data_IF_231157065570
#
_entry.id   IF_231157065570
#
_cell.length_a   1.000
_cell.length_b   1.000
_cell.length_c   1.000
_cell.angle_alpha   90.00
_cell.angle_beta   90.00
_cell.angle_gamma   90.00
#
_symmetry.space_group_name_H-M   'P 1'
#
loop_
_entity.id
_entity.type
_entity.pdbx_description
1 polymer ?
#
# COMPACT_ATOMS: atom_id res chain seq x y z
N UNK A 1 -9.08 38.90 -43.96
CA UNK A 1 -9.03 39.95 -43.08
C UNK A 1 -9.22 39.42 -41.08
N UNK A 2 -8.78 39.45 -40.35
CA UNK A 2 -9.17 38.79 -39.24
C UNK A 2 -9.81 39.87 -38.54
N UNK A 3 -10.99 39.42 -38.09
CA UNK A 3 -11.86 40.19 -37.15
C UNK A 3 -11.81 39.63 -35.64
N UNK A 4 -10.96 40.53 -34.70
CA UNK A 4 -10.97 40.09 -33.57
C UNK A 4 -12.28 40.85 -32.60
N UNK A 5 -12.55 39.84 -31.63
CA UNK A 5 -13.65 40.58 -30.97
C UNK A 5 -13.39 40.14 -29.33
N UNK A 6 -13.65 41.40 -28.70
CA UNK A 6 -13.08 41.48 -27.24
C UNK A 6 -14.08 42.06 -26.26
N UNK A 7 -14.50 41.41 -24.89
CA UNK A 7 -15.00 41.98 -23.63
C UNK A 7 -14.24 42.00 -22.93
N UNK A 8 -14.19 43.47 -22.56
CA UNK A 8 -13.74 43.72 -21.49
C UNK A 8 -13.99 43.58 -19.91
N UNK A 9 -15.18 43.08 -19.58
CA UNK A 9 -16.00 42.47 -18.48
C UNK A 9 -15.84 41.06 -18.65
N UNK A 10 -15.22 40.22 -19.34
CA UNK A 10 -15.37 39.07 -19.08
C UNK A 10 -13.94 38.62 -18.93
N UNK A 11 -13.55 37.32 -17.58
CA UNK A 11 -12.49 36.85 -17.72
C UNK A 11 -11.27 37.79 -17.22
N UNK A 12 -11.54 38.98 -16.57
CA UNK A 12 -10.65 40.24 -15.71
C UNK A 12 -10.94 40.21 -14.74
N UNK A 13 -10.66 39.73 -13.75
CA UNK A 13 -11.25 39.35 -12.34
C UNK A 13 -10.48 41.20 -11.39
N UNK A 14 -9.49 41.42 -11.90
CA UNK A 14 -9.14 42.18 -11.22
C UNK A 14 -7.75 43.69 -12.10
N UNK A 15 -7.48 44.59 -11.29
CA UNK A 15 -6.89 45.77 -12.26
C UNK A 15 -5.71 45.21 -13.14
N UNK A 16 -5.10 44.32 -12.56
CA UNK A 16 -3.53 44.21 -13.36
C UNK A 16 -4.30 43.31 -14.93
N UNK A 17 -5.32 42.64 -14.25
CA UNK A 17 -5.27 41.74 -15.84
C UNK A 17 -6.05 42.71 -16.96
N UNK A 18 -7.14 43.61 -16.10
CA UNK A 18 -8.21 44.34 -17.29
C UNK A 18 -6.89 45.70 -17.70
N UNK A 19 -5.93 46.06 -17.36
CA UNK A 19 -5.54 47.06 -18.43
C UNK A 19 -3.57 46.67 -18.73
N UNK A 20 -3.49 45.17 -18.21
CA UNK A 20 -2.58 44.05 -19.52
C UNK A 20 -3.53 44.49 -20.41
N UNK A 21 -4.72 44.24 -21.00
CA UNK A 21 -5.74 44.12 -21.87
C UNK A 21 -5.11 45.59 -22.99
N UNK A 22 -5.00 46.57 -22.47
CA UNK A 22 -4.29 48.01 -23.03
C UNK A 22 -3.33 47.53 -24.09
N UNK A 23 -2.21 46.51 -23.47
CA UNK A 23 -1.13 45.94 -24.22
C UNK A 23 -1.55 44.98 -25.52
N UNK A 24 -2.46 44.58 -25.68
CA UNK A 24 -3.45 43.93 -27.02
C UNK A 24 -4.07 44.97 -27.59
N UNK A 25 -3.66 46.29 -27.33
CA UNK A 25 -4.66 47.00 -28.38
C UNK A 25 -6.46 47.01 -27.86
N UNK A 26 -6.55 46.74 -26.64
CA UNK A 26 -8.13 46.22 -26.44
C UNK A 26 -8.46 47.83 -25.76
N UNK A 27 -9.72 48.67 -26.06
CA UNK A 27 -9.71 49.79 -25.17
C UNK A 27 -10.26 49.39 -23.82
N UNK A 28 -9.87 48.95 -22.98
CA UNK A 28 -10.18 48.06 -21.14
C UNK A 28 -9.70 48.86 -20.20
N UNK A 29 -10.78 49.95 -19.38
CA UNK A 29 -10.50 50.76 -18.44
C UNK A 29 -11.22 49.82 -17.08
N UNK A 30 -9.82 50.49 -16.24
CA UNK A 30 -10.70 49.85 -14.35
C UNK A 30 -11.34 50.58 -13.84
N UNK A 31 -12.48 51.26 -12.80
CA UNK A 31 -13.06 51.86 -11.62
C UNK A 31 -13.22 51.20 -10.49
N UNK A 32 -14.20 50.68 -10.79
CA UNK A 32 -15.35 49.36 -9.85
C UNK A 32 -15.17 47.66 -10.51
N UNK A 33 -14.88 47.56 -11.36
CA UNK A 33 -14.23 46.71 -12.87
C UNK A 33 -13.96 47.01 -13.78
N UNK A 34 -13.43 45.58 -14.82
CA UNK A 34 -12.92 45.95 -15.84
C UNK A 34 -14.13 46.34 -17.12
N UNK A 35 -14.39 47.38 -17.58
CA UNK A 35 -15.31 47.94 -18.61
C UNK A 35 -14.47 48.44 -19.99
N UNK A 36 -15.35 48.90 -21.22
CA UNK A 36 -14.77 50.00 -22.28
C UNK A 36 -15.13 50.68 -21.84
N UNK A 37 -13.40 51.75 -22.38
CA UNK A 37 -13.66 53.14 -22.20
C UNK A 37 -14.18 53.83 -23.11
N UNK A 38 -14.89 54.53 -22.12
CA UNK A 38 -15.42 55.97 -23.07
C UNK A 38 -14.87 57.28 -23.64
N UNK A 39 -15.49 57.71 -23.95
CA UNK A 39 -14.61 59.12 -24.97
C UNK A 39 -14.52 60.28 -24.01
N UNK A 40 -14.95 59.86 -23.04
CA UNK A 40 -14.38 61.09 -21.98
C UNK A 40 -14.51 60.75 -20.12
N UNK A 41 -13.43 60.02 -20.06
CA UNK A 41 -12.64 59.20 -19.12
C UNK A 41 -11.59 59.39 -18.66
N UNK A 42 -11.10 59.91 -17.48
CA UNK A 42 -9.78 60.31 -17.24
C UNK A 42 -8.67 59.44 -17.42
N UNK A 43 -7.40 59.47 -17.29
CA UNK A 43 -6.24 58.53 -17.58
C UNK A 43 -6.69 57.68 -16.00
N UNK A 44 -6.28 56.35 -16.90
CA UNK A 44 -6.35 54.76 -15.77
C UNK A 44 -5.62 54.97 -14.61
N UNK A 45 -6.66 54.52 -13.17
CA UNK A 45 -5.86 54.86 -12.11
C UNK A 45 -4.44 53.90 -11.99
N UNK A 46 -3.59 54.10 -11.08
CA UNK A 46 -2.71 52.95 -10.49
C UNK A 46 -3.41 51.72 -10.08
N UNK A 47 -3.42 50.57 -10.54
CA UNK A 47 -3.73 49.27 -9.63
C UNK A 47 -3.35 49.51 -8.13
N UNK A 48 -4.30 48.83 -6.95
CA UNK A 48 -4.02 48.66 -6.39
C UNK A 48 -2.97 47.71 -5.65
N UNK A 49 -2.65 47.98 -4.41
CA UNK A 49 -1.17 46.62 -4.55
C UNK A 49 -1.61 45.14 -4.70
N UNK A 50 -0.26 44.21 -4.83
CA UNK A 50 -0.72 43.22 -5.25
C UNK A 50 -0.91 42.56 -3.78
N UNK A 51 -2.16 41.28 -4.10
CA UNK A 51 -2.65 41.09 -2.56
C UNK A 51 -2.08 39.26 -3.08
N UNK A 52 -0.93 39.12 -2.39
CA UNK A 52 -0.44 37.92 -2.56
C UNK A 52 -0.99 36.78 -1.32
N UNK A 53 -1.96 35.78 -2.10
CA UNK A 53 -2.48 34.51 -1.53
C UNK A 53 -1.91 33.55 -1.08
N UNK A 54 -0.60 32.83 -1.57
CA UNK A 54 -0.32 31.43 -1.37
C UNK A 54 1.53 31.73 -1.88
N UNK A 55 2.21 31.57 -1.38
CA UNK A 55 4.06 31.17 -1.84
C UNK A 55 4.00 29.56 -1.69
N UNK A 56 4.51 28.85 -2.50
CA UNK A 56 5.21 27.70 -2.69
C UNK A 56 6.53 27.16 -3.94
N UNK A 57 7.28 26.81 -2.85
CA UNK A 57 7.52 26.01 -1.70
C UNK A 57 7.62 27.05 -0.59
N UNK A 58 7.58 26.48 0.51
CA UNK A 58 7.91 27.61 1.39
C UNK A 58 8.96 27.67 2.54
N UNK A 59 9.71 26.88 1.49
CA UNK A 59 11.58 27.07 2.18
C UNK A 59 12.38 26.67 0.88
N UNK A 60 13.51 27.39 0.96
CA UNK A 60 14.51 26.76 -0.16
C UNK A 60 15.82 26.96 0.33
N UNK A 61 16.99 25.82 -0.54
CA UNK A 61 18.33 26.32 -0.13
C UNK A 61 18.97 27.79 -0.16
N UNK A 62 20.15 28.07 1.04
CA UNK A 62 21.30 28.83 0.88
C UNK A 62 21.58 29.44 -0.21
N UNK A 63 21.64 28.40 -1.26
CA UNK A 63 22.53 28.61 -2.41
C UNK A 63 21.35 29.57 -3.31
N UNK A 64 19.95 29.46 -3.50
CA UNK A 64 18.87 29.68 -3.83
C UNK A 64 19.03 28.92 -5.31
N UNK A 65 18.26 29.52 -6.04
CA UNK A 65 17.69 28.42 -7.71
C UNK A 65 16.50 28.31 -7.26
N UNK A 66 15.95 28.01 -6.29
CA UNK A 66 14.39 27.89 -5.81
C UNK A 66 13.37 28.40 -6.57
N UNK A 67 12.74 27.70 -7.51
CA UNK A 67 11.21 28.29 -8.35
C UNK A 67 10.16 28.43 -6.79
N UNK A 68 9.99 29.65 -6.60
CA UNK A 68 8.97 30.52 -5.88
C UNK A 68 8.10 30.42 -6.65
N UNK A 69 7.15 30.11 -6.36
CA UNK A 69 5.28 30.37 -7.31
C UNK A 69 4.91 31.39 -6.07
N UNK A 70 4.51 32.21 -6.74
CA UNK A 70 3.51 33.11 -5.88
C UNK A 70 2.20 33.25 -6.82
N UNK A 71 1.05 33.07 -6.34
CA UNK A 71 -0.09 33.15 -6.27
C UNK A 71 -1.46 34.10 -6.18
N UNK A 72 -2.00 34.94 -6.77
CA UNK A 72 -2.16 36.24 -5.85
C UNK A 72 -3.24 36.87 -6.92
N UNK A 73 -3.61 38.48 -6.91
CA UNK A 73 -4.11 38.97 -7.74
C UNK A 73 -3.45 40.76 -7.63
N UNK A 74 -3.69 41.10 -8.73
CA UNK A 74 -2.96 42.53 -9.44
C UNK A 74 -1.22 42.64 -8.89
N UNK A 75 -0.52 41.01 -9.47
CA UNK A 75 0.58 40.93 -9.53
C UNK A 75 1.38 41.25 -10.30
N UNK A 76 0.66 42.57 -11.02
CA UNK A 76 1.72 43.18 -12.52
C UNK A 76 0.72 42.83 -14.04
N UNK A 77 0.84 44.19 -14.57
CA UNK A 77 0.11 43.65 -15.57
C UNK A 77 1.04 43.21 -16.79
N UNK A 78 2.28 43.26 -17.18
CA UNK A 78 3.30 43.04 -17.81
C UNK A 78 4.68 42.28 -16.62
N UNK A 79 5.76 41.66 -17.49
CA UNK A 79 6.78 40.90 -16.93
C UNK A 79 7.43 41.97 -16.60
N UNK A 80 8.11 43.21 -17.52
CA UNK A 80 8.60 44.14 -16.98
C UNK A 80 8.34 44.94 -16.06
N UNK A 81 6.83 45.48 -15.64
CA UNK A 81 6.62 45.87 -14.21
C UNK A 81 7.42 45.30 -12.93
N UNK A 82 7.74 43.89 -13.27
CA UNK A 82 7.83 43.07 -12.00
C UNK A 82 9.15 42.31 -12.61
N UNK A 83 10.24 43.69 -13.09
CA UNK A 83 11.63 43.59 -13.31
C UNK A 83 12.18 44.10 -12.26
N UNK A 84 12.87 43.37 -11.22
CA UNK A 84 13.81 43.33 -10.10
C UNK A 84 12.86 43.73 -8.96
N UNK A 85 11.11 43.59 -9.05
CA UNK A 85 10.10 43.61 -8.50
C UNK A 85 10.05 42.61 -7.52
N UNK A 86 10.67 41.64 -6.72
CA UNK A 86 9.98 39.99 -6.04
C UNK A 86 11.45 40.38 -5.25
N UNK A 87 11.12 39.81 -3.66
CA UNK A 87 11.96 40.23 -2.85
C UNK A 87 11.72 39.17 -1.75
N UNK A 88 12.53 38.54 -0.96
CA UNK A 88 12.30 37.83 -0.22
C UNK A 88 13.38 38.62 1.11
N UNK A 89 12.20 39.20 2.21
CA UNK A 89 13.77 40.16 2.61
C UNK A 89 14.41 40.84 1.81
N UNK A 90 16.21 40.91 2.24
CA UNK A 90 16.87 41.24 0.91
C UNK A 90 17.47 40.29 0.12
N UNK A 91 17.12 39.17 -0.57
CA UNK A 91 17.15 38.78 -1.19
C UNK A 91 16.20 38.56 -2.54
N UNK A 92 16.75 39.03 -3.75
CA UNK A 92 15.93 38.86 -5.12
C UNK A 92 15.35 37.64 -5.50
N UNK A 93 14.54 37.74 -6.13
CA UNK A 93 13.89 36.79 -7.09
C UNK A 93 13.99 37.17 -8.33
N UNK A 94 14.09 36.40 -8.56
CA UNK A 94 14.02 36.91 -10.57
C UNK A 94 13.03 36.03 -11.39
N UNK A 95 12.10 36.73 -11.60
CA UNK A 95 10.91 36.52 -12.54
C UNK A 95 10.89 35.51 -13.82
N UNK A 96 10.33 34.48 -13.84
CA UNK A 96 10.49 33.87 -15.22
C UNK A 96 9.60 34.30 -16.72
N UNK A 97 10.07 34.94 -17.29
CA UNK A 97 8.89 35.16 -18.42
C UNK A 97 8.21 34.43 -18.95
N UNK A 98 8.64 33.08 -19.25
CA UNK A 98 8.02 31.48 -19.70
C UNK A 98 7.10 31.35 -18.68
N UNK A 99 7.05 31.80 -17.20
CA UNK A 99 6.34 30.97 -16.40
C UNK A 99 5.55 32.04 -15.65
N UNK A 100 5.27 33.28 -16.32
CA UNK A 100 4.72 34.56 -15.94
C UNK A 100 3.09 34.42 -16.25
N UNK A 101 1.77 34.23 -15.89
CA UNK A 101 1.02 34.54 -15.91
C UNK A 101 0.00 35.93 -15.19
N UNK A 102 -0.38 36.81 -16.12
CA UNK A 102 -0.78 38.49 -15.84
C UNK A 102 -1.52 38.18 -14.47
N UNK A 103 -1.34 39.24 -13.74
CA UNK A 103 -2.03 39.11 -12.19
C UNK A 103 -2.11 38.03 -11.68
N UNK A 104 -2.07 36.85 -12.39
CA UNK A 104 -2.48 35.48 -11.43
C UNK A 104 -1.33 34.90 -10.65
N UNK A 105 0.01 34.26 -11.48
CA UNK A 105 0.51 34.00 -10.72
C UNK A 105 2.60 34.18 -11.28
N UNK A 106 3.03 34.54 -10.55
CA UNK A 106 4.72 34.90 -10.93
C UNK A 106 5.47 33.53 -10.26
N UNK A 107 6.14 32.89 -11.00
CA UNK A 107 7.34 31.67 -10.92
C UNK A 107 8.44 32.58 -10.80
N UNK A 108 9.32 33.14 -10.14
CA UNK A 108 10.79 33.45 -9.95
C UNK A 108 11.63 32.63 -9.35
N UNK A 109 13.37 32.64 -9.80
CA UNK A 109 14.52 31.79 -9.30
C UNK A 109 14.78 32.72 -7.99
N UNK A 110 14.97 32.52 -7.14
CA UNK A 110 15.62 33.14 -6.08
C UNK A 110 17.13 33.19 -6.05
N UNK A 111 17.45 34.40 -5.61
CA UNK A 111 18.85 34.30 -5.33
C UNK A 111 19.69 33.84 -4.24
N UNK A 112 20.93 33.62 -3.99
CA UNK A 112 21.47 33.22 -3.09
C UNK A 112 21.94 34.04 -1.81
N UNK A 113 21.43 33.39 -0.26
CA UNK A 113 21.30 34.13 0.97
C UNK A 113 22.34 34.27 1.81
N UNK A 114 22.85 35.40 2.42
CA UNK A 114 24.24 35.64 3.12
C UNK A 114 23.95 33.94 4.62
N UNK A 115 23.06 33.78 4.84
CA UNK A 115 22.74 32.99 6.12
C UNK A 115 21.25 32.10 6.26
N UNK A 116 20.63 31.44 6.98
CA UNK A 116 19.42 30.90 7.37
C UNK A 116 18.44 31.99 7.96
N UNK A 117 17.61 32.46 7.23
CA UNK A 117 16.36 33.42 7.38
C UNK A 117 15.41 32.82 7.32
N UNK A 118 14.17 33.67 7.78
CA UNK A 118 12.79 33.66 7.07
C UNK A 118 12.03 34.93 7.24
N UNK A 119 11.45 35.31 6.26
CA UNK A 119 11.16 36.65 5.69
C UNK A 119 9.96 36.30 4.79
N UNK A 120 9.08 37.73 4.76
CA UNK A 120 7.71 37.60 3.61
C UNK A 120 8.23 37.80 2.17
N UNK A 121 7.40 37.30 1.67
CA UNK A 121 7.69 37.42 -0.02
C UNK A 121 7.24 38.69 -0.41
N UNK A 122 8.21 40.11 -0.95
CA UNK A 122 7.01 41.25 -1.19
C UNK A 122 7.58 41.58 -3.06
N UNK A 123 6.21 41.71 -3.39
CA UNK A 123 6.12 42.14 -5.05
C UNK A 123 5.68 43.50 -5.15
N UNK A 124 6.77 44.27 -5.66
CA UNK A 124 6.33 45.84 -6.24
C UNK A 124 6.44 45.41 -7.90
N UNK A 125 4.99 45.84 -8.03
CA UNK A 125 4.48 45.94 -9.46
C UNK A 125 3.90 47.84 -9.49
N UNK A 126 2.59 47.64 -8.87
CA UNK A 126 2.17 49.57 -8.96
C UNK A 126 2.68 49.92 -7.65
N UNK A 127 2.30 48.90 -6.93
CA UNK A 127 2.58 49.11 -5.25
C UNK A 127 3.35 48.12 -4.44
N UNK A 128 3.61 48.18 -3.21
CA UNK A 128 4.18 46.92 -2.35
C UNK A 128 3.23 46.04 -1.93
N UNK A 129 3.11 45.17 -2.26
CA UNK A 129 2.63 43.81 -2.13
C UNK A 129 3.54 42.53 -1.18
N UNK A 130 2.80 42.24 0.33
CA UNK A 130 3.25 41.46 0.99
C UNK A 130 2.67 40.17 1.12
N UNK A 131 3.17 38.91 0.77
CA UNK A 131 2.64 37.70 1.52
C UNK A 131 2.71 37.89 2.81
N UNK A 132 1.30 36.94 3.47
CA UNK A 132 1.06 36.35 4.75
C UNK A 132 2.08 35.37 5.48
N UNK A 133 2.03 34.29 4.17
CA UNK A 133 3.34 33.40 4.88
C UNK A 133 4.79 33.97 4.63
N UNK A 134 5.75 33.21 4.94
CA UNK A 134 7.00 33.28 4.91
C UNK A 134 7.97 32.16 4.18
N UNK A 135 8.69 32.85 3.26
CA UNK A 135 9.46 32.13 2.59
C UNK A 135 11.02 32.09 3.80
N UNK A 136 11.19 30.59 3.84
CA UNK A 136 12.56 30.17 4.45
C UNK A 136 13.52 29.58 4.03
N UNK A 137 14.75 30.47 4.22
CA UNK A 137 16.29 29.93 3.38
C UNK A 137 16.72 28.93 4.67
N UNK A 138 16.96 28.06 4.45
CA UNK A 138 17.69 26.61 5.10
C UNK A 138 18.67 26.26 4.90
N UNK A 139 19.43 25.21 5.91
CA UNK A 139 20.36 24.65 5.06
C UNK A 139 20.49 23.04 5.39
N UNK A 140 19.87 22.57 4.26
CA UNK A 140 19.85 21.05 4.59
C UNK A 140 21.07 20.29 5.01
N UNK A 141 20.83 19.32 5.68
CA UNK A 141 21.38 18.29 6.42
C UNK A 141 21.69 17.20 5.73
N UNK A 142 22.20 15.77 5.40
CA UNK A 142 22.23 14.51 5.23
C UNK A 142 23.13 13.98 6.20
N UNK A 143 22.72 12.91 6.69
CA UNK A 143 23.68 12.30 8.20
C UNK A 143 23.71 11.15 7.79
N UNK A 144 23.02 9.94 7.12
CA UNK A 144 22.81 8.63 6.96
C UNK A 144 21.75 8.10 5.89
N UNK A 145 22.12 7.07 5.12
CA UNK A 145 21.52 6.16 4.50
C UNK A 145 21.28 4.87 4.87
N UNK A 146 19.64 4.70 4.63
CA UNK A 146 19.53 2.99 5.53
C UNK A 146 18.68 2.21 4.23
N UNK A 147 19.01 1.20 3.53
CA UNK A 147 20.20 0.03 4.24
C UNK A 147 21.20 0.91 2.98
N UNK A 148 22.58 0.39 3.67
CA UNK A 148 23.88 0.95 3.52
C UNK A 148 24.22 0.20 2.20
N UNK A 149 23.51 -0.97 2.14
CA UNK A 149 24.34 -2.32 0.86
C UNK A 149 23.22 -2.81 0.14
N UNK A 150 23.14 -3.12 -1.02
CA UNK A 150 22.33 -3.48 -1.92
C UNK A 150 22.71 -4.93 -3.03
N UNK A 151 22.32 -5.15 -3.41
CA UNK A 151 22.58 -5.87 -5.14
C UNK A 151 23.43 -4.78 -6.30
N UNK A 152 24.14 -5.18 -6.64
CA UNK A 152 24.25 -4.43 -7.84
C UNK A 152 23.20 -4.76 -9.28
N UNK A 153 22.67 -5.61 -9.43
CA UNK A 153 21.20 -5.44 -10.32
C UNK A 153 20.40 -4.16 -9.96
N UNK A 154 20.89 -3.47 -8.80
CA UNK A 154 19.93 -1.80 -8.36
C UNK A 154 18.69 -2.36 -7.97
N UNK A 155 17.70 -1.51 -7.80
CA UNK A 155 16.30 -1.77 -7.50
C UNK A 155 16.51 -1.52 -5.86
N UNK A 156 16.98 -1.66 -4.98
CA UNK A 156 17.34 -1.51 -3.74
C UNK A 156 16.85 -0.12 -3.44
N UNK A 157 15.84 0.59 -2.41
CA UNK A 157 14.90 1.04 -2.04
C UNK A 157 15.96 1.90 -0.87
N UNK A 158 16.46 2.61 -0.82
CA UNK A 158 17.74 3.18 0.19
C UNK A 158 16.36 4.59 0.83
N UNK A 159 16.33 5.02 2.41
CA UNK A 159 16.12 6.00 2.82
C UNK A 159 17.78 7.09 3.12
N UNK A 160 17.59 8.06 3.01
CA UNK A 160 18.26 8.70 3.60
C UNK A 160 17.69 9.72 4.62
N UNK A 161 18.28 9.79 5.76
CA UNK A 161 18.01 10.95 6.93
C UNK A 161 18.57 11.84 7.45
N UNK A 162 18.33 12.83 7.77
CA UNK A 162 18.70 14.11 7.62
C UNK A 162 17.77 15.75 8.25
N UNK A 163 17.85 16.35 8.12
CA UNK A 163 17.05 17.73 8.15
C UNK A 163 16.60 18.55 7.02
N UNK A 164 15.25 19.15 7.14
CA UNK A 164 15.29 20.59 6.31
C UNK A 164 15.46 19.67 4.65
N UNK A 165 15.02 18.35 4.55
CA UNK A 165 15.25 17.68 3.18
C UNK A 165 13.50 17.87 2.65
N UNK A 166 12.64 18.82 2.58
CA UNK A 166 11.78 18.98 1.66
C UNK A 166 11.85 20.03 1.41
N UNK A 167 13.46 20.98 1.51
CA UNK A 167 13.24 22.34 0.90
C UNK A 167 13.81 21.65 -1.10
N UNK A 168 12.91 23.35 -0.91
CA UNK A 168 13.35 24.49 -2.21
C UNK A 168 12.26 23.54 -3.62
N UNK A 169 12.41 23.70 -4.66
CA UNK A 169 11.30 22.92 -6.12
C UNK A 169 11.55 21.93 -6.60
N UNK A 170 12.86 21.39 -6.47
CA UNK A 170 13.70 20.52 -7.40
C UNK A 170 14.71 19.69 -6.50
N UNK A 171 14.47 18.03 -6.32
CA UNK A 171 15.09 17.23 -6.08
C UNK A 171 16.13 16.41 -6.71
N UNK A 172 16.87 16.32 -6.65
CA UNK A 172 17.66 15.08 -7.76
C UNK A 172 18.46 14.06 -6.43
N UNK A 173 19.04 13.05 -6.73
CA UNK A 173 19.51 11.80 -5.88
C UNK A 173 20.33 11.11 -7.15
N UNK A 174 21.85 11.25 -7.01
CA UNK A 174 22.72 10.78 -8.15
C UNK A 174 23.71 9.82 -7.15
N UNK A 175 23.58 8.66 -7.75
CA UNK A 175 24.90 7.24 -7.95
C UNK A 175 25.79 7.54 -8.39
N UNK A 176 26.94 8.14 -7.69
CA UNK A 176 28.10 7.71 -8.20
C UNK A 176 28.16 8.97 -9.46
N UNK A 177 27.89 9.80 -8.88
CA UNK A 177 27.75 11.84 -9.44
C UNK A 177 26.49 11.58 -11.25
N UNK A 178 26.65 10.69 -11.85
CA UNK A 178 25.76 10.10 -12.82
C UNK A 178 24.49 9.91 -13.05
N UNK A 179 24.36 8.28 -11.90
CA UNK A 179 23.54 7.67 -12.40
C UNK A 179 21.76 8.41 -11.25
N UNK A 180 21.13 8.70 -11.80
CA UNK A 180 19.58 9.03 -10.92
C UNK A 180 19.05 8.32 -10.19
N UNK A 181 18.55 8.24 -8.93
CA UNK A 181 17.61 7.34 -8.72
C UNK A 181 16.26 7.80 -9.11
N UNK A 182 15.44 6.17 -8.84
CA UNK A 182 14.15 6.64 -9.57
C UNK A 182 13.37 6.87 -7.90
N UNK A 183 11.87 6.56 -8.26
CA UNK A 183 10.44 6.58 -7.53
C UNK A 183 10.94 7.12 -5.95
N UNK A 184 11.74 8.97 -6.17
CA UNK A 184 12.03 9.85 -4.88
C UNK A 184 10.88 10.23 -4.21
N UNK A 185 10.65 10.40 -3.11
CA UNK A 185 9.98 10.74 -2.03
C UNK A 185 10.68 11.46 -1.11
N UNK A 186 10.17 12.86 -0.95
CA UNK A 186 10.86 13.25 0.37
C UNK A 186 9.72 13.99 1.29
N UNK A 187 10.33 13.89 2.43
CA UNK A 187 9.82 14.78 3.77
C UNK A 187 10.90 15.83 4.44
N UNK A 188 10.18 16.19 5.53
CA UNK A 188 11.51 17.42 6.07
C UNK A 188 12.52 16.76 6.75
N UNK A 189 12.56 15.20 6.89
CA UNK A 189 13.57 14.35 7.67
C UNK A 189 14.21 13.12 6.89
N UNK A 190 13.63 12.81 5.27
CA UNK A 190 14.03 12.04 4.96
C UNK A 190 13.71 11.77 3.27
N UNK A 191 14.66 11.25 2.44
CA UNK A 191 14.45 11.44 1.03
C UNK A 191 15.00 9.76 0.86
N UNK A 192 13.64 8.74 0.43
CA UNK A 192 13.58 7.73 0.03
C UNK A 192 13.55 7.71 -1.54
N UNK A 193 14.18 6.58 -2.31
CA UNK A 193 14.67 6.36 -3.72
C UNK A 193 15.03 4.75 -3.38
N UNK A 194 14.86 4.55 -5.05
CA UNK A 194 15.49 3.47 -5.51
C UNK A 194 16.77 3.49 -6.46
N UNK A 195 17.72 2.73 -5.92
CA UNK A 195 18.95 2.85 -6.68
C UNK A 195 18.82 2.08 -8.01
N UNK A 196 19.88 2.96 -8.71
CA UNK A 196 20.07 2.05 -10.59
C UNK A 196 20.93 1.07 -10.42
N UNK A 197 20.85 0.47 -11.35
CA UNK A 197 22.19 -0.93 -11.64
C UNK A 197 23.51 -0.49 -11.22
N UNK A 198 24.05 -1.05 -10.84
CA UNK A 198 25.70 -0.47 -10.71
C UNK A 198 26.59 -1.59 -11.52
N UNK A 199 28.11 -1.26 -12.00
CA UNK A 199 28.34 -1.87 -12.68
C UNK A 199 29.82 -3.33 -12.28
N UNK A 200 29.75 -2.79 -11.23
CA UNK A 200 30.95 -3.53 -10.23
C UNK A 200 30.30 -3.76 -8.72
N UNK A 201 30.44 -4.72 -7.69
CA UNK A 201 30.35 -4.66 -6.44
C UNK A 201 31.65 -3.85 -5.94
N UNK A 202 31.25 -2.49 -5.57
CA UNK A 202 32.12 -1.35 -5.55
C UNK A 202 31.08 -0.47 -4.29
N UNK A 203 31.75 0.05 -3.72
CA UNK A 203 31.29 1.44 -2.58
C UNK A 203 31.11 2.39 -3.91
N UNK A 204 30.19 3.18 -3.45
CA UNK A 204 29.79 4.55 -4.73
C UNK A 204 29.57 5.93 -3.79
N UNK A 205 29.12 7.02 -3.85
CA UNK A 205 29.21 8.09 -3.45
C UNK A 205 27.69 8.19 -4.27
N UNK A 206 26.48 8.75 -2.78
CA UNK A 206 25.53 9.55 -3.28
C UNK A 206 25.27 10.78 -3.01
N UNK A 207 25.23 11.95 -3.88
CA UNK A 207 24.77 12.77 -4.18
C UNK A 207 23.43 12.98 -3.80
N UNK A 208 23.28 14.24 -3.17
CA UNK A 208 22.16 14.69 -2.88
C UNK A 208 21.78 16.17 -3.64
N UNK A 209 21.00 16.57 -4.48
CA UNK A 209 21.53 17.81 -4.89
C UNK A 209 19.64 18.75 -5.26
N UNK A 210 19.59 19.25 -5.07
CA UNK A 210 18.40 20.54 -4.56
C UNK A 210 18.78 21.71 -5.83
N UNK A 211 17.56 22.31 -6.57
CA UNK A 211 18.04 23.18 -7.36
C UNK A 211 19.00 22.68 -8.67
N UNK A 212 19.60 22.15 -8.79
CA UNK A 212 20.54 21.33 -10.33
C UNK A 212 21.65 21.89 -9.64
N UNK A 213 21.65 22.15 -8.55
CA UNK A 213 22.98 22.79 -7.31
C UNK A 213 24.36 21.93 -7.44
N UNK A 214 24.70 22.76 -6.16
CA UNK A 214 26.67 21.05 -5.98
C UNK A 214 25.37 20.49 -5.05
N UNK A 215 26.45 18.98 -4.26
CA UNK A 215 25.90 18.13 -3.73
C UNK A 215 25.62 18.44 -2.54
N UNK A 216 24.83 18.44 -1.61
CA UNK A 216 24.80 18.86 -0.12
C UNK A 216 25.97 18.43 0.59
N UNK A 217 26.26 18.91 1.56
CA UNK A 217 27.58 18.47 2.49
C UNK A 217 26.90 17.03 3.28
N UNK A 218 27.42 15.73 2.59
CA UNK A 218 27.55 14.92 3.44
C UNK A 218 28.11 13.46 2.66
N UNK A 219 29.04 12.45 3.50
CA UNK A 219 29.40 11.64 2.89
C UNK A 219 28.81 10.70 3.26
N UNK A 220 27.90 10.44 2.09
CA UNK A 220 27.05 9.56 1.68
C UNK A 220 27.59 8.52 0.93
N UNK A 221 27.70 7.07 1.13
CA UNK A 221 28.38 5.92 0.31
C UNK A 221 27.47 4.55 0.57
N UNK A 222 26.97 4.18 -0.42
CA UNK A 222 26.03 2.92 -0.73
C UNK A 222 27.24 1.99 -1.25
N UNK A 223 26.98 0.77 -0.89
CA UNK A 223 27.83 -0.38 -1.06
C UNK A 223 27.22 -1.48 -2.16
N UNK A 224 27.47 -1.53 -3.52
CA UNK A 224 26.95 -2.98 -4.23
C UNK A 224 27.46 -3.94 -3.98
N UNK A 225 27.01 -4.62 -3.80
CA UNK A 225 26.94 -6.09 -3.21
C UNK A 225 27.21 -7.12 -4.44
N UNK A 226 27.89 -8.27 -4.54
CA UNK A 226 27.41 -9.13 -5.11
C UNK A 226 25.74 -9.89 -5.49
N UNK A 227 25.23 -9.71 -6.64
CA UNK A 227 24.08 -10.35 -6.45
C UNK A 227 23.61 -11.92 -6.20
N UNK A 228 22.29 -11.82 -5.41
CA UNK A 228 21.68 -13.27 -4.50
C UNK A 228 21.57 -14.14 -6.00
N UNK A 229 21.78 -15.21 -5.54
CA UNK A 229 21.75 -16.19 -6.33
C UNK A 229 20.57 -17.58 -5.85
N UNK A 230 19.66 -18.11 -6.70
CA UNK A 230 18.71 -18.72 -6.13
C UNK A 230 19.16 -19.89 -6.52
N UNK A 231 19.66 -21.16 -5.86
CA UNK A 231 20.14 -22.48 -6.30
C UNK A 231 18.55 -23.93 -6.57
N UNK A 232 17.86 -23.53 -6.21
CA UNK A 232 17.15 -24.51 -5.89
C UNK A 232 15.70 -24.27 -5.43
N UNK A 233 14.15 -24.64 -5.67
CA UNK A 233 12.53 -24.51 -5.00
C UNK A 233 12.37 -25.75 -4.58
N UNK A 234 11.66 -25.94 -3.90
CA UNK A 234 11.05 -27.16 -3.10
C UNK A 234 9.76 -26.91 -2.09
N UNK A 235 8.46 -27.74 -2.14
CA UNK A 235 8.31 -28.77 -3.25
C UNK A 235 8.26 -27.80 -4.63
N UNK A 236 8.25 -29.02 -5.74
CA UNK A 236 8.47 -28.24 -7.30
C UNK A 236 6.42 -28.61 -7.60
N UNK A 237 5.98 -28.95 -6.28
CA UNK A 237 4.62 -29.16 -6.94
C UNK A 237 3.40 -28.43 -6.19
N UNK A 238 2.09 -27.91 -6.27
CA UNK A 238 1.20 -27.27 -6.19
C UNK A 238 0.13 -27.76 -6.63
N UNK A 239 -1.00 -27.01 -5.67
CA UNK A 239 -2.31 -26.94 -6.19
C UNK A 239 -2.82 -26.22 -6.63
N UNK A 240 -4.07 -26.37 -7.89
CA UNK A 240 -4.27 -25.32 -8.48
C UNK A 240 -4.72 -23.79 -8.17
N UNK A 241 -5.13 -23.81 -6.51
CA UNK A 241 -5.54 -23.12 -5.88
C UNK A 241 -4.38 -22.01 -5.50
N UNK A 242 -3.42 -22.58 -4.97
CA UNK A 242 -1.93 -21.95 -4.82
C UNK A 242 -1.88 -21.98 -3.47
N UNK A 243 -0.99 -21.40 -2.87
CA UNK A 243 -0.54 -20.97 -1.35
C UNK A 243 -0.19 -21.82 -0.82
N UNK A 244 0.88 -22.80 -1.61
CA UNK A 244 1.40 -23.76 -0.77
C UNK A 244 2.61 -23.18 -0.73
N UNK A 245 3.27 -23.60 0.57
CA UNK A 245 4.69 -22.27 0.57
C UNK A 245 5.61 -23.58 0.34
N UNK A 246 6.48 -22.53 -1.08
CA UNK A 246 7.44 -22.97 -1.57
C UNK A 246 8.85 -22.60 -1.13
N UNK A 247 9.64 -23.54 -0.22
CA UNK A 247 11.00 -23.26 0.20
C UNK A 247 11.89 -22.78 -1.14
N UNK A 248 12.79 -21.71 -1.12
CA UNK A 248 13.56 -21.12 -2.25
C UNK A 248 14.94 -20.98 -1.43
N UNK A 249 15.95 -21.67 -1.83
CA UNK A 249 17.09 -22.20 -1.38
C UNK A 249 18.18 -21.35 -2.32
N UNK A 250 19.00 -20.84 -1.85
CA UNK A 250 20.28 -19.83 -2.37
C UNK A 250 21.44 -19.07 -1.17
N UNK A 251 21.80 -18.05 -1.61
CA UNK A 251 22.81 -17.35 -1.27
C UNK A 251 22.64 -15.67 -1.30
N UNK A 252 23.05 -15.13 -0.41
CA UNK A 252 22.82 -13.55 -0.38
C UNK A 252 21.58 -12.90 0.15
N UNK A 253 20.49 -13.30 0.27
CA UNK A 253 19.61 -13.56 0.31
C UNK A 253 19.42 -11.76 1.77
N UNK A 254 19.96 -12.00 2.46
CA UNK A 254 19.46 -10.70 3.76
C UNK A 254 19.75 -9.50 3.05
N UNK A 255 20.23 -8.79 1.99
CA UNK A 255 20.29 -8.03 0.90
C UNK A 255 18.91 -7.52 0.21
N UNK A 256 18.43 -8.27 0.22
CA UNK A 256 16.94 -8.40 -0.14
C UNK A 256 15.96 -7.79 0.12
N UNK A 257 15.04 -6.48 -0.39
CA UNK A 257 14.25 -5.83 0.55
C UNK A 257 12.79 -6.76 0.08
N UNK A 258 12.57 -7.25 -1.02
CA UNK A 258 11.08 -7.22 -1.74
C UNK A 258 11.82 -8.82 -2.47
N UNK A 259 11.16 -9.58 -2.55
CA UNK A 259 10.98 -10.67 -3.66
C UNK A 259 9.25 -11.20 -3.63
N UNK A 260 9.01 -11.30 -4.78
CA UNK A 260 8.02 -12.24 -5.38
C UNK A 260 8.18 -13.00 -6.54
N UNK A 261 7.47 -14.30 -6.65
CA UNK A 261 7.15 -15.13 -6.94
C UNK A 261 5.99 -15.08 -8.23
N UNK A 262 6.19 -15.35 -9.33
CA UNK A 262 5.01 -15.38 -10.10
C UNK A 262 5.26 -16.94 -10.80
N UNK A 263 4.17 -16.96 -11.68
CA UNK A 263 4.38 -18.41 -12.67
C UNK A 263 3.90 -17.59 -13.90
N UNK A 264 4.47 -18.18 -14.62
CA UNK A 264 4.40 -17.93 -16.29
C UNK A 264 3.14 -18.59 -17.06
N UNK A 265 2.07 -17.54 -17.97
CA UNK A 265 0.99 -18.03 -18.38
C UNK A 265 -0.15 -18.27 -17.78
N UNK A 266 0.09 -19.66 -16.96
CA UNK A 266 -0.94 -20.13 -15.69
C UNK A 266 -1.06 -19.55 -14.66
N UNK A 267 0.04 -19.01 -14.37
CA UNK A 267 -0.41 -18.59 -12.75
C UNK A 267 -1.10 -16.90 -12.86
N UNK A 268 -1.68 -16.65 -11.93
CA UNK A 268 -2.90 -15.58 -11.23
C UNK A 268 -1.96 -14.79 -10.97
N UNK A 269 -2.03 -13.83 -10.11
CA UNK A 269 -1.21 -12.59 -8.51
C UNK A 269 0.25 -13.14 -8.80
N UNK A 270 0.93 -12.35 -8.92
CA UNK A 270 2.37 -12.67 -8.21
C UNK A 270 2.20 -12.60 -6.54
N UNK A 271 3.05 -13.46 -6.15
CA UNK A 271 2.69 -14.36 -4.58
C UNK A 271 4.11 -12.93 -4.11
N UNK A 272 3.91 -12.59 -2.76
CA UNK A 272 4.83 -11.90 -1.45
C UNK A 272 5.24 -13.26 -1.13
N UNK A 273 6.74 -12.90 -1.39
CA UNK A 273 7.73 -14.03 -0.55
C UNK A 273 8.40 -13.20 0.70
N UNK A 274 8.78 -14.12 1.64
CA UNK A 274 9.38 -13.94 3.37
C UNK A 274 10.83 -14.39 3.35
N UNK A 275 11.56 -13.51 3.11
CA UNK A 275 13.04 -13.60 3.14
C UNK A 275 13.18 -13.92 4.71
N UNK A 276 14.04 -15.59 4.99
CA UNK A 276 14.22 -15.50 6.48
C UNK A 276 15.57 -15.43 6.75
N UNK A 277 16.58 -15.65 5.70
CA UNK A 277 17.79 -15.52 6.48
C UNK A 277 18.77 -15.28 5.10
N UNK A 278 19.85 -15.37 5.04
CA UNK A 278 20.95 -15.48 3.71
C UNK A 278 20.85 -16.06 2.59
N UNK A 279 20.35 -17.56 3.17
CA UNK A 279 20.04 -18.77 2.53
C UNK A 279 18.84 -19.18 1.98
N UNK A 280 17.46 -18.77 2.84
CA UNK A 280 16.33 -18.80 2.77
C UNK A 280 15.34 -18.09 2.33
N UNK A 281 14.32 -18.32 1.61
CA UNK A 281 13.15 -17.74 1.27
C UNK A 281 12.22 -18.42 1.65
N UNK A 282 10.88 -18.13 1.80
CA UNK A 282 9.94 -18.72 1.79
C UNK A 282 8.75 -18.35 0.75
N UNK A 283 7.89 -18.82 -0.11
CA UNK A 283 7.17 -17.75 -1.30
C UNK A 283 5.86 -19.17 -1.10
N UNK A 284 4.72 -18.57 -1.07
CA UNK A 284 3.53 -19.14 -1.11
C UNK A 284 3.21 -19.25 -2.90
N UNK A 285 2.62 -20.36 -3.22
CA UNK A 285 2.65 -20.04 -4.36
C UNK A 285 1.67 -19.46 -5.03
N UNK A 286 1.40 -19.19 -6.51
CA UNK A 286 0.67 -18.59 -6.86
C UNK A 286 -0.95 -19.49 -7.38
N UNK A 287 -1.99 -18.95 -7.08
CA UNK A 287 -2.67 -19.48 -8.19
C UNK A 287 -2.56 -19.90 -9.39
N UNK A 288 -3.27 -21.00 -9.88
CA UNK A 288 -2.87 -21.12 -11.40
C UNK A 288 -4.56 -21.31 -12.02
N UNK A 289 -4.41 -20.82 -13.41
CA UNK A 289 -5.56 -21.14 -14.34
C UNK A 289 -5.64 -22.91 -14.70
N UNK A 290 -4.90 -23.59 -14.85
CA UNK A 290 -4.92 -24.88 -14.98
C UNK A 290 -4.21 -25.77 -14.54
N UNK A 291 -4.35 -26.99 -14.51
CA UNK A 291 -3.08 -28.24 -14.32
C UNK A 291 -2.22 -28.11 -14.84
N UNK A 292 -1.04 -27.54 -15.40
CA UNK A 292 0.17 -28.06 -16.19
C UNK A 292 1.57 -27.36 -15.08
N UNK A 293 2.52 -27.87 -16.03
CA UNK A 293 4.28 -27.53 -15.68
C UNK A 293 4.59 -26.48 -16.09
N UNK A 294 4.72 -25.03 -15.30
CA UNK A 294 5.21 -24.08 -15.84
C UNK A 294 6.21 -23.48 -14.98
N UNK A 295 7.46 -22.29 -15.90
CA UNK A 295 8.39 -21.82 -15.49
C UNK A 295 7.82 -21.25 -14.30
N UNK A 296 8.81 -20.40 -13.12
CA UNK A 296 8.89 -20.02 -12.31
C UNK A 296 9.58 -18.13 -12.62
N UNK A 297 9.05 -17.26 -12.34
CA UNK A 297 10.15 -16.11 -12.58
C UNK A 297 9.91 -15.48 -11.05
N UNK A 298 11.25 -15.13 -10.56
CA UNK A 298 11.19 -14.23 -9.55
C UNK A 298 11.93 -12.82 -9.55
N UNK A 299 11.14 -12.05 -8.81
CA UNK A 299 11.66 -10.47 -9.05
C UNK A 299 12.06 -10.07 -7.79
N UNK A 300 13.34 -9.89 -7.55
CA UNK A 300 13.99 -9.10 -6.26
C UNK A 300 13.97 -7.44 -6.64
N UNK A 301 13.59 -7.07 -5.61
CA UNK A 301 13.59 -5.87 -5.09
C UNK A 301 12.74 -4.64 -7.08
N UNK A 302 11.80 -5.81 -7.25
CA UNK A 302 10.64 -4.73 -8.29
C UNK A 302 11.15 -5.20 -9.84
N UNK A 303 12.83 -5.89 -9.79
CA UNK A 303 13.29 -6.49 -10.90
C UNK A 303 13.25 -7.70 -11.43
N UNK A 304 13.20 -8.27 -12.82
CA UNK A 304 13.38 -9.86 -13.00
C UNK A 304 14.34 -10.76 -12.32
N UNK A 305 14.61 -11.20 -11.65
CA UNK A 305 15.20 -12.01 -11.40
C UNK A 305 16.43 -12.71 -13.04
N UNK A 306 17.40 -12.39 -12.58
CA UNK A 306 18.65 -12.72 -14.29
C UNK A 306 19.53 -13.38 -13.33
N UNK A 307 19.77 -15.01 -13.71
CA UNK A 307 21.04 -16.08 -13.15
C UNK A 307 21.67 -15.34 -13.80
N UNK A 308 22.89 -14.93 -13.15
CA UNK A 308 24.28 -14.51 -13.87
C UNK A 308 25.20 -15.74 -14.38
N UNK A 309 24.96 -17.24 -14.28
CA UNK A 309 25.22 -18.12 -14.29
C UNK A 309 24.76 -19.06 -15.91
N UNK A 310 23.35 -18.14 -15.88
CA UNK A 310 22.57 -18.85 -17.75
C UNK A 310 22.53 -17.51 -18.35
N UNK A 311 22.65 -16.45 -18.03
CA UNK A 311 23.33 -15.70 -19.06
C UNK A 311 24.64 -15.44 -19.84
N UNK A 312 25.68 -16.43 -18.80
CA UNK A 312 26.30 -16.78 -19.84
C UNK A 312 26.26 -18.07 -20.91
N UNK A 313 25.89 -18.85 -20.23
CA UNK A 313 25.02 -19.95 -21.06
C UNK A 313 24.20 -19.73 -22.12
N UNK A 314 23.10 -18.68 -22.01
CA UNK A 314 22.43 -18.24 -22.97
C UNK A 314 23.06 -17.47 -23.81
N UNK A 315 24.66 -17.00 -23.66
CA UNK A 315 24.93 -16.30 -24.85
C UNK A 315 25.84 -17.88 -25.95
N UNK A 316 25.51 -18.72 -25.47
CA UNK A 316 26.27 -19.79 -26.36
C UNK A 316 24.62 -20.41 -27.13
N UNK A 317 23.26 -20.16 -26.69
CA UNK A 317 22.35 -20.71 -27.21
C UNK A 317 21.01 -20.10 -26.49
N UNK A 318 20.64 -19.45 -28.03
CA UNK A 318 19.29 -18.28 -27.80
C UNK A 318 17.89 -19.06 -27.80
N UNK A 319 18.00 -20.63 -27.84
CA UNK A 319 16.83 -21.39 -27.52
C UNK A 319 16.53 -21.59 -26.47
N UNK A 320 17.74 -22.20 -25.60
CA UNK A 320 17.46 -22.35 -23.97
C UNK A 320 16.55 -21.36 -23.44
N UNK A 321 17.05 -19.62 -23.84
CA UNK A 321 16.75 -18.70 -23.27
C UNK A 321 14.91 -18.59 -23.45
N UNK A 322 14.61 -19.39 -24.13
CA UNK A 322 13.04 -19.49 -24.38
C UNK A 322 12.44 -20.31 -24.30
N UNK A 323 12.59 -21.21 -23.33
CA UNK A 323 12.23 -22.40 -22.72
C UNK A 323 11.68 -22.51 -21.51
N UNK A 324 11.93 -21.39 -21.14
CA UNK A 324 11.30 -21.35 -19.54
C UNK A 324 12.23 -21.42 -18.70
N UNK A 325 12.07 -20.32 -17.45
CA UNK A 325 13.08 -20.37 -16.38
C UNK A 325 13.52 -21.43 -15.73
N UNK A 326 14.69 -21.03 -15.68
CA UNK A 326 15.39 -22.24 -14.37
C UNK A 326 14.60 -23.08 -13.56
N UNK A 327 13.74 -22.78 -12.79
CA UNK A 327 12.68 -23.49 -12.30
C UNK A 327 11.38 -23.55 -12.64
N UNK A 328 10.88 -24.33 -12.45
CA UNK A 328 9.43 -24.97 -12.81
C UNK A 328 8.63 -25.79 -11.78
N UNK A 329 7.49 -25.56 -11.72
CA UNK A 329 6.08 -25.78 -10.78
C UNK A 329 5.26 -26.58 -11.56
N UNK A 330 4.85 -27.91 -11.17
CA UNK A 330 4.26 -28.74 -11.58
C UNK A 330 2.53 -28.37 -10.61
N UNK A 331 1.71 -27.59 -11.27
CA UNK A 331 0.31 -28.14 -10.81
C UNK A 331 -0.37 -28.63 -10.79
N UNK A 332 -1.06 -29.23 -9.67
CA UNK A 332 -2.16 -30.97 -9.77
C UNK A 332 -3.56 -30.25 -9.40
N UNK A 333 -4.33 -31.31 -9.76
CA UNK A 333 -5.65 -30.70 -9.17
C UNK A 333 -5.74 -30.54 -7.57
N UNK A 334 -7.13 -29.85 -7.20
CA UNK A 334 -6.78 -29.48 -5.59
C UNK A 334 -7.02 -30.79 -5.03
N UNK A 335 -6.69 -31.41 -3.61
CA UNK A 335 -6.94 -32.69 -3.26
C UNK A 335 -8.23 -32.46 -2.47
N UNK A 336 -9.00 -33.72 -2.98
CA UNK A 336 -10.31 -33.71 -2.47
C UNK A 336 -10.23 -34.75 -1.16
N UNK A 337 -11.27 -34.17 0.04
CA UNK A 337 -10.84 -35.14 1.12
C UNK A 337 -12.53 -35.75 1.48
N UNK A 338 -12.68 -36.77 1.97
CA UNK A 338 -13.99 -37.36 2.61
C UNK A 338 -13.58 -38.01 4.01
N UNK A 339 -14.87 -37.58 4.69
CA UNK A 339 -15.34 -38.68 5.94
C UNK A 339 -15.15 -40.29 5.59
N UNK A 340 -15.08 -41.37 6.92
CA UNK A 340 -15.55 -42.63 6.42
C UNK A 340 -16.97 -42.65 6.53
N UNK A 341 -17.82 -42.00 7.06
CA UNK A 341 -19.33 -42.37 6.88
C UNK A 341 -19.69 -41.38 5.71
N UNK A 342 -20.65 -41.79 4.98
CA UNK A 342 -21.45 -40.83 4.21
C UNK A 342 -22.33 -39.97 4.02
N UNK A 343 -22.75 -39.85 5.38
CA UNK A 343 -23.08 -38.96 6.17
C UNK A 343 -22.10 -37.44 6.37
N UNK A 344 -23.26 -36.12 6.17
CA UNK A 344 -22.05 -34.96 5.74
C UNK A 344 -22.55 -34.40 7.44
N UNK A 345 -23.17 -35.43 8.36
CA UNK A 345 -23.29 -35.05 9.78
C UNK A 345 -22.69 -36.09 10.50
N UNK A 346 -21.77 -35.62 11.65
CA UNK A 346 -21.43 -36.74 12.81
C UNK A 346 -21.88 -36.11 13.98
N UNK A 347 -22.74 -37.14 14.90
CA UNK A 347 -22.91 -37.45 15.97
C UNK A 347 -21.66 -37.04 17.45
N UNK A 348 -21.72 -36.13 17.56
CA UNK A 348 -20.90 -36.75 19.03
C UNK A 348 -21.06 -36.00 20.64
N UNK A 349 -20.90 -36.80 21.30
CA UNK A 349 -21.75 -36.43 23.10
C UNK A 349 -20.28 -35.74 23.95
N UNK A 350 -20.74 -34.54 24.18
CA UNK A 350 -19.67 -33.81 25.03
C UNK A 350 -19.07 -34.58 25.79
N UNK A 351 -18.08 -33.86 25.65
CA UNK A 351 -16.85 -34.66 27.41
C UNK A 351 -16.28 -36.39 26.90
N UNK A 352 -16.57 -36.70 25.31
CA UNK A 352 -15.68 -37.94 24.49
C UNK A 352 -14.03 -37.21 23.99
N UNK A 353 -13.39 -37.81 23.67
CA UNK A 353 -12.44 -37.76 23.19
C UNK A 353 -12.51 -37.80 21.72
N UNK A 354 -12.54 -36.66 20.39
CA UNK A 354 -13.21 -36.82 19.59
C UNK A 354 -12.11 -36.95 18.35
N UNK A 355 -11.74 -38.69 18.03
CA UNK A 355 -10.71 -38.72 16.57
C UNK A 355 -11.61 -39.03 15.42
N UNK A 356 -11.38 -37.78 14.67
CA UNK A 356 -12.00 -38.11 13.26
C UNK A 356 -11.07 -38.78 12.28
N UNK A 357 -11.52 -40.20 11.90
CA UNK A 357 -10.77 -40.31 10.40
C UNK A 357 -11.18 -39.95 8.98
N UNK A 358 -10.61 -39.35 8.46
CA UNK A 358 -10.42 -38.04 7.12
C UNK A 358 -9.61 -38.74 6.15
N UNK A 359 -10.87 -39.27 5.58
CA UNK A 359 -9.84 -40.52 3.67
C UNK A 359 -9.68 -38.84 2.83
N UNK A 360 -8.69 -39.06 2.56
CA UNK A 360 -7.48 -38.54 0.96
C UNK A 360 -7.43 -39.32 -0.51
N UNK A 361 -8.21 -38.50 -1.44
CA UNK A 361 -8.54 -39.27 -2.63
C UNK A 361 -7.01 -39.34 -3.15
N UNK A 362 -6.36 -40.43 -3.68
CA UNK A 362 -4.82 -40.13 -4.04
C UNK A 362 -4.58 -39.20 -5.44
N UNK A 363 -3.67 -38.43 -4.65
CA UNK A 363 -3.01 -37.03 -5.74
C UNK A 363 -1.18 -37.34 -5.45
N UNK A 364 -0.71 -36.78 -6.36
CA UNK A 364 0.56 -36.53 -6.08
C UNK A 364 1.37 -35.18 -5.35
N UNK A 365 0.40 -34.84 -4.89
CA UNK A 365 0.96 -33.36 -4.36
C UNK A 365 2.31 -33.96 -2.95
N UNK A 366 1.91 -34.96 -2.38
CA UNK A 366 3.22 -35.27 -1.60
C UNK A 366 3.18 -34.10 -0.43
N UNK A 367 2.19 -33.70 0.11
CA UNK A 367 1.75 -33.09 1.26
C UNK A 367 2.63 -33.26 2.50
N UNK A 368 3.08 -32.46 3.41
CA UNK A 368 3.51 -32.70 4.79
C UNK A 368 2.30 -32.80 6.23
N UNK A 369 2.40 -33.24 7.04
CA UNK A 369 1.41 -32.92 8.30
C UNK A 369 1.24 -31.70 8.46
N UNK A 370 2.34 -31.10 8.24
CA UNK A 370 2.30 -29.39 8.62
C UNK A 370 1.51 -28.51 7.72
N UNK A 371 1.59 -29.01 6.54
CA UNK A 371 1.34 -28.14 5.53
C UNK A 371 -0.46 -28.42 5.15
N UNK A 372 -1.21 -29.01 5.96
CA UNK A 372 -2.52 -29.54 6.76
C UNK A 372 -3.20 -28.24 7.55
N UNK A 373 -4.38 -27.88 7.51
CA UNK A 373 -4.85 -26.46 8.34
C UNK A 373 -6.26 -27.70 8.59
N UNK A 374 -6.53 -28.19 9.50
CA UNK A 374 -7.82 -28.97 10.27
C UNK A 374 -8.29 -28.18 11.04
N UNK A 375 -9.48 -27.97 11.37
CA UNK A 375 -10.67 -27.48 11.93
C UNK A 375 -11.93 -27.43 12.51
N UNK A 376 -12.58 -28.05 13.56
CA UNK A 376 -13.71 -27.99 13.87
C UNK A 376 -14.10 -26.74 14.68
N UNK A 377 -15.30 -26.25 13.31
CA UNK A 377 -15.81 -24.76 14.04
C UNK A 377 -14.55 -23.55 13.98
N UNK A 378 -14.24 -23.13 15.62
CA UNK A 378 -13.04 -22.73 15.32
C UNK A 378 -11.83 -23.41 16.37
N UNK A 379 -12.22 -24.91 16.65
CA UNK A 379 -10.97 -25.90 16.91
C UNK A 379 -9.82 -26.02 16.19
N UNK A 380 -8.24 -25.73 16.53
CA UNK A 380 -7.73 -26.62 15.45
C UNK A 380 -7.75 -27.99 15.80
N UNK A 381 -7.10 -28.83 15.33
CA UNK A 381 -6.93 -29.93 15.67
C UNK A 381 -5.31 -30.65 15.26
N UNK A 382 -5.24 -31.74 16.17
CA UNK A 382 -3.55 -32.51 16.11
C UNK A 382 -3.80 -33.41 14.96
N UNK A 383 -2.73 -33.35 14.36
CA UNK A 383 -3.06 -34.07 13.08
C UNK A 383 -1.94 -34.99 12.92
N UNK A 384 -2.13 -36.41 12.57
CA UNK A 384 -1.51 -37.41 12.08
C UNK A 384 -1.31 -38.13 10.71
N UNK A 385 -0.83 -38.31 10.68
CA UNK A 385 -0.88 -38.76 9.19
C UNK A 385 -0.36 -40.19 8.79
N UNK A 386 -1.35 -41.13 9.11
CA UNK A 386 -1.22 -42.91 9.24
C UNK A 386 -0.53 -43.34 7.57
N UNK A 387 -0.80 -42.73 6.38
CA UNK A 387 -0.92 -42.92 5.44
C UNK A 387 -1.30 -42.15 4.43
N UNK A 388 -0.88 -42.07 2.86
CA UNK A 388 -1.06 -40.77 1.90
C UNK A 388 -2.52 -40.57 1.58
N UNK A 389 -3.32 -41.91 2.35
CA UNK A 389 -4.56 -41.68 2.06
C UNK A 389 -5.63 -41.49 3.41
N UNK A 390 -4.52 -41.41 4.46
CA UNK A 390 -5.45 -41.46 5.88
C UNK A 390 -5.21 -40.68 7.17
N UNK A 391 -5.74 -39.46 7.08
CA UNK A 391 -5.42 -38.48 8.19
C UNK A 391 -6.47 -38.94 9.56
N UNK A 392 -5.72 -38.76 10.58
CA UNK A 392 -6.11 -38.69 12.25
C UNK A 392 -6.16 -37.34 12.63
N UNK A 393 -7.24 -37.23 12.78
CA UNK A 393 -7.43 -35.57 13.76
C UNK A 393 -8.01 -36.03 15.20
N UNK A 394 -7.42 -35.36 15.84
CA UNK A 394 -7.36 -35.73 17.38
C UNK A 394 -8.26 -34.22 17.79
N UNK A 395 -8.87 -33.86 18.89
CA UNK A 395 -9.59 -32.90 19.94
C UNK A 395 -9.15 -33.11 21.13
N UNK A 396 -8.74 -32.64 21.83
CA UNK A 396 -8.70 -32.15 22.95
C UNK A 396 -9.30 -31.36 24.37
N UNK A 397 -9.49 -30.63 23.59
CA UNK A 397 -9.89 -29.20 24.26
C UNK A 397 -11.61 -29.32 24.09
N UNK A 398 -12.16 -28.78 24.81
CA UNK A 398 -14.16 -28.91 24.70
C UNK A 398 -14.50 -28.17 23.82
N UNK A 399 -14.82 -28.65 22.59
CA UNK A 399 -15.60 -27.93 21.52
C UNK A 399 -16.98 -26.83 22.53
N UNK A 400 -16.71 -26.08 22.22
CA UNK A 400 -17.64 -25.20 22.76
C UNK A 400 -19.40 -25.37 22.10
N UNK A 401 -19.82 -25.26 22.91
CA UNK A 401 -21.36 -25.70 23.41
C UNK A 401 -22.56 -24.63 22.83
N UNK A 402 -21.54 -23.19 22.16
CA UNK A 402 -22.55 -22.26 21.71
C UNK A 402 -23.00 -22.33 20.63
N UNK A 403 -22.56 -23.61 19.59
CA UNK A 403 -22.91 -23.26 18.14
C UNK A 403 -23.19 -25.07 18.16
N UNK A 404 -24.57 -26.39 17.69
CA UNK A 404 -24.84 -27.12 17.91
C UNK A 404 -24.60 -27.86 17.14
N UNK A 405 -24.12 -27.62 16.03
CA UNK A 405 -23.09 -27.71 14.53
C UNK A 405 -21.99 -27.31 14.60
N UNK A 406 -21.04 -27.88 14.07
CA UNK A 406 -19.68 -27.17 13.94
C UNK A 406 -19.50 -27.78 12.48
N UNK A 407 -19.05 -27.26 11.69
CA UNK A 407 -18.41 -27.58 10.06
C UNK A 407 -16.51 -27.94 10.72
N UNK A 408 -16.50 -28.92 10.31
CA UNK A 408 -15.02 -29.44 9.75
C UNK A 408 -14.28 -29.04 8.19
N UNK A 409 -13.51 -28.19 8.50
CA UNK A 409 -12.68 -27.52 7.71
C UNK A 409 -11.27 -27.83 7.48
N UNK A 410 -11.09 -28.35 6.37
CA UNK A 410 -9.84 -29.19 5.76
C UNK A 410 -9.10 -27.63 4.39
N UNK A 411 -7.95 -27.24 5.43
CA UNK A 411 -7.54 -25.97 4.52
C UNK A 411 -5.67 -26.53 4.06
N UNK A 412 -5.38 -26.24 2.46
CA UNK A 412 -4.26 -26.41 2.29
C UNK A 412 -4.08 -25.48 1.19
N UNK A 413 -2.89 -24.77 1.76
CA UNK A 413 -2.33 -23.20 1.17
C UNK A 413 -3.73 -22.31 1.30
N UNK A 414 -4.45 -21.93 -0.23
CA UNK A 414 -5.50 -21.35 -0.14
C UNK A 414 -6.36 -22.34 -0.44
N UNK A 415 -6.51 -23.46 -0.75
CA UNK A 415 -7.56 -24.49 -1.24
C UNK A 415 -8.30 -24.55 0.42
N UNK A 416 -9.76 -24.51 0.75
CA UNK A 416 -10.49 -24.81 1.96
C UNK A 416 -11.87 -25.61 1.56
N UNK A 417 -11.66 -27.09 1.90
CA UNK A 417 -13.06 -27.48 1.79
C UNK A 417 -13.75 -27.89 3.02
N UNK A 418 -14.92 -27.51 3.20
CA UNK A 418 -16.14 -28.62 3.92
C UNK A 418 -16.03 -29.45 4.07
N UNK A 419 -15.98 -30.68 5.10
CA UNK A 419 -16.11 -32.01 4.56
C UNK A 419 -17.11 -32.77 5.15
N UNK A 420 -17.80 -31.81 6.04
CA UNK A 420 -18.53 -32.65 7.28
C UNK A 420 -19.14 -31.38 8.54
N UNK A 421 -20.42 -31.27 8.87
CA UNK A 421 -20.84 -30.97 10.22
C UNK A 421 -20.85 -31.79 11.57
N UNK A 422 -19.99 -31.45 12.54
CA UNK A 422 -20.51 -31.83 13.99
C UNK A 422 -21.38 -31.43 14.29
N UNK A 423 -22.11 -32.80 14.98
CA UNK A 423 -23.49 -31.94 15.38
C UNK A 423 -22.64 -32.69 16.91
N UNK A 424 -23.37 -31.70 18.02
CA UNK A 424 -23.20 -31.80 19.42
C UNK A 424 -24.75 -32.17 20.23
N UNK A 425 -24.86 -33.73 20.32
CA UNK A 425 -25.54 -34.30 20.90
C UNK A 425 -25.89 -33.24 22.29
N UNK A 426 -27.46 -32.97 22.02
CA UNK A 426 -28.14 -32.06 23.04
C UNK A 426 -27.58 -32.68 24.51
N UNK A 427 -27.46 -31.95 25.57
CA UNK A 427 -26.61 -32.58 27.14
C UNK A 427 -28.45 -33.24 27.14
N UNK A 428 -27.34 -34.39 27.91
CA UNK A 428 -28.47 -35.29 28.46
C UNK A 428 -29.67 -35.06 29.54
N UNK A 429 -29.34 -34.07 30.38
CA UNK A 429 -30.30 -33.10 30.84
C UNK A 429 -31.48 -32.41 29.99
N UNK A 430 -31.58 -32.34 28.52
CA UNK A 430 -33.18 -32.44 27.84
C UNK A 430 -33.74 -33.58 28.03
N UNK A 431 -33.14 -34.75 28.06
CA UNK A 431 -33.47 -35.95 27.66
C UNK A 431 -33.94 -36.29 29.22
N UNK A 432 -33.33 -36.10 30.26
CA UNK A 432 -33.47 -36.41 31.91
C UNK A 432 -35.09 -35.36 32.18
N UNK A 433 -34.94 -34.06 31.72
CA UNK A 433 -35.61 -33.80 31.94
C UNK A 433 -37.55 -33.57 31.17
N UNK A 434 -37.04 -34.46 30.04
CA UNK A 434 -38.09 -34.70 29.34
C UNK A 434 -38.58 -35.68 30.01
N UNK A 435 -37.89 -36.60 30.08
CA UNK A 435 -38.19 -38.03 30.96
C UNK A 435 -38.71 -37.81 32.12
N UNK A 436 -38.67 -36.32 33.38
CA UNK A 436 -39.22 -36.44 34.80
C UNK A 436 -39.86 -35.59 34.36
N UNK A 437 -40.18 -35.06 33.16
CA UNK A 437 -41.49 -33.56 32.98
C UNK A 437 -42.56 -34.80 32.83
N UNK A 438 -42.47 -35.87 31.82
CA UNK A 438 -43.30 -37.19 31.40
C UNK A 438 -43.59 -37.80 32.45
N UNK A 439 -42.72 -38.10 33.53
CA UNK A 439 -42.82 -39.07 35.06
C UNK A 439 -44.06 -38.54 35.55
N UNK A 440 -43.42 -36.98 35.83
CA UNK A 440 -44.44 -35.78 37.00
C UNK A 440 -45.91 -35.76 36.60
N UNK A 441 -45.75 -35.46 34.89
CA UNK A 441 -47.31 -34.78 34.37
C UNK A 441 -47.85 -36.88 34.41
N UNK A 442 -47.44 -38.04 34.28
CA UNK A 442 -47.88 -39.44 34.31
C UNK A 442 -48.42 -39.81 35.69
N UNK A 443 -47.59 -39.13 37.04
CA UNK A 443 -48.23 -39.27 38.28
C UNK A 443 -49.17 -38.29 38.73
N UNK A 444 -49.07 -36.72 38.29
CA UNK A 444 -50.57 -36.25 38.17
C UNK A 444 -51.55 -36.41 37.47
N UNK A 445 -51.57 -37.15 35.99
CA UNK A 445 -52.74 -37.71 35.81
C UNK A 445 -53.07 -39.11 36.68
N UNK A 446 -52.33 -39.61 37.42
CA UNK A 446 -52.62 -40.71 38.21
C UNK A 446 -53.14 -40.11 39.69
N UNK A 447 -53.05 -38.82 40.50
CA UNK A 447 -53.41 -38.64 41.30
C UNK A 447 -54.23 -37.60 41.08
N UNK A 448 -54.73 -36.76 40.10
CA UNK A 448 -55.73 -36.03 39.57
C UNK A 448 -57.29 -36.74 39.10
N UNK A 449 -57.37 -38.62 39.45
CA UNK A 449 -58.69 -38.96 39.06
C UNK A 449 -59.31 -40.18 40.57
N UNK A 450 -59.80 -39.14 41.29
CA UNK A 450 -60.21 -38.94 42.38
C UNK A 450 -61.53 -38.69 42.62
N UNK A 451 -63.15 -39.04 42.02
CA UNK A 451 -64.02 -38.19 41.54
C UNK A 451 -64.43 -38.11 43.42
N UNK A 452 -65.28 -36.69 43.51
CA UNK A 452 -66.32 -36.16 44.36
C UNK A 452 -67.62 -36.12 44.20
N UNK A 453 -68.27 -37.25 44.34
CA UNK A 453 -70.18 -36.25 44.78
C UNK A 453 -70.45 -36.66 45.48
N UNK A 454 -71.62 -36.45 46.26
CA UNK A 454 -72.43 -34.93 46.64
C UNK A 454 -73.36 -35.55 48.04
N UNK A 455 -73.35 -34.03 48.41
CA UNK A 455 -73.98 -33.62 49.45
C UNK A 455 -74.00 -34.07 51.09
N UNK A 456 -74.32 -33.47 51.96
CA UNK A 456 -75.53 -33.28 52.58
C UNK A 456 -75.19 -31.98 53.98
N UNK A 457 -76.52 -31.55 54.55
CA UNK A 457 -76.82 -31.27 56.34
C UNK A 457 -76.29 -30.40 56.68
N UNK A 458 -76.27 -29.12 57.84
CA UNK A 458 -77.54 -28.82 58.09
C UNK A 458 -77.11 -27.51 59.06
N UNK A 459 -77.65 -26.24 59.32
CA UNK A 459 -78.29 -25.37 59.91
C UNK A 459 -77.63 -24.76 61.15
N UNK A 460 -77.77 -23.41 61.38
CA UNK A 460 -77.96 -23.11 62.54
C UNK A 460 -79.20 -21.82 62.03
N UNK A 461 -80.29 -21.64 62.83
CA UNK A 461 -81.19 -20.98 63.12
C UNK A 461 -81.52 -19.70 63.69
N UNK A 462 -81.84 -19.14 63.62
CA UNK A 462 -82.42 -17.58 63.85
C UNK A 462 -83.83 -16.88 63.25
N UNK A 463 -84.74 -17.00 64.45
CA UNK A 463 -85.91 -16.68 63.69
C UNK A 463 -86.73 -15.46 64.17
N UNK A 464 -88.00 -15.49 63.97
CA UNK A 464 -88.89 -13.86 64.01
C UNK A 464 -89.29 -12.92 63.64
N UNK A 465 -90.46 -12.93 62.79
CA UNK A 465 -91.47 -11.43 62.51
C UNK A 465 -92.07 -11.84 61.08
#
# INVERSE_FOLDING_TARGET
MTVEVYNCAMGSPDCSQCLGREDLGHLCVWSDGCRLRGPLQPLPGTCPAPEIRAIEPLSGPLDGGTLLTIRGRNLGRRLSDLAHGVWIGSVACEPLADRYTVSEQIVCATGPAPGAFSDVVTVNASKEGKSRERFSYVLPLVQFLEPDKGPKAGGTRITIHGSDLHVGSELQVLVNDTEPCTELVRTDTSIACTVPEGALPAPVSVCVRFERRGCVRGNLTFQYMQNPVITAISPRRSPVSGGRTITVAGERFHMVQNVSMAVHHIGREPTLCKVLNSTLITCPSPGALSNASAPVDFFINGRAYADEVAVAEELLDPEEARRGGRFRLDYLPDPQFSTAKREKWIKHHPGEPLTLVIHKEQDSLGLQSHEYRIKIGQVACDIQIVSDRVIHCSVNESLGTAEGQLPITIQVGNFNQTIATLQLGGSETAIIVSIVICSVLLLLSVVGKDPFPPDAWEAHAGGGG
#
